data_IF_668558524357
#
_entry.id   IF_668558524357
#
_cell.length_a   1.000
_cell.length_b   1.000
_cell.length_c   1.000
_cell.angle_alpha   90.00
_cell.angle_beta   90.00
_cell.angle_gamma   90.00
#
_symmetry.space_group_name_H-M   'P 1'
#
loop_
_entity.id
_entity.type
_entity.pdbx_description
1 polymer ?
#
# COMPACT_ATOMS: atom_id res chain seq x y z
N UNK A 1 11.95 -50.05 -6.80
CA UNK A 1 10.89 -49.07 -6.94
C UNK A 1 10.58 -48.12 -7.81
N UNK A 2 9.14 -48.69 -8.50
CA UNK A 2 8.95 -47.77 -9.47
C UNK A 2 8.36 -46.54 -9.02
N UNK A 3 9.25 -45.40 -9.29
CA UNK A 3 8.39 -43.72 -9.46
C UNK A 3 7.23 -43.40 -10.46
N UNK A 4 6.22 -43.76 -9.61
CA UNK A 4 4.67 -43.49 -10.07
C UNK A 4 4.39 -42.32 -10.50
N UNK A 5 4.69 -41.76 -11.76
CA UNK A 5 4.53 -40.40 -12.17
C UNK A 5 2.91 -40.15 -11.94
N UNK A 6 2.58 -38.87 -11.83
CA UNK A 6 1.39 -39.21 -11.24
C UNK A 6 0.56 -38.62 -12.46
N UNK A 7 -0.75 -39.43 -12.32
CA UNK A 7 -1.71 -39.09 -13.68
C UNK A 7 -2.11 -37.85 -13.76
N UNK A 8 -2.02 -37.59 -15.31
CA UNK A 8 -2.44 -35.92 -15.51
C UNK A 8 -3.46 -35.42 -15.21
N UNK A 9 -4.56 -36.85 -14.51
CA UNK A 9 -5.38 -35.90 -13.94
C UNK A 9 -5.61 -35.47 -12.50
N UNK A 10 -4.94 -36.41 -11.48
CA UNK A 10 -4.20 -35.96 -10.04
C UNK A 10 -3.48 -34.72 -10.01
N UNK A 11 -2.32 -34.62 -11.65
CA UNK A 11 -1.69 -33.48 -10.89
C UNK A 11 -2.87 -32.62 -11.56
N UNK A 12 -3.43 -32.44 -12.26
CA UNK A 12 -4.92 -31.28 -12.19
C UNK A 12 -5.38 -31.18 -11.17
N UNK A 13 -6.09 -32.08 -10.52
CA UNK A 13 -6.45 -31.90 -9.19
C UNK A 13 -6.07 -31.33 -7.88
N UNK A 14 -4.80 -31.69 -7.64
CA UNK A 14 -3.98 -31.11 -6.98
C UNK A 14 -3.51 -29.81 -7.28
N UNK A 15 -3.16 -29.34 -8.60
CA UNK A 15 -3.27 -27.97 -9.15
C UNK A 15 -4.36 -26.97 -8.33
N UNK A 16 -5.62 -27.89 -8.75
CA UNK A 16 -6.87 -26.60 -8.48
C UNK A 16 -6.75 -26.98 -6.75
N UNK A 17 -6.73 -27.93 -6.05
CA UNK A 17 -6.86 -27.76 -4.67
C UNK A 17 -5.67 -26.97 -4.30
N UNK A 18 -4.33 -26.76 -4.70
CA UNK A 18 -3.29 -25.07 -4.37
C UNK A 18 -4.48 -23.98 -4.89
N UNK A 19 -4.38 -23.64 -5.62
CA UNK A 19 -5.19 -23.00 -6.65
C UNK A 19 -6.50 -22.35 -5.49
N UNK A 20 -7.33 -23.00 -5.04
CA UNK A 20 -8.43 -22.94 -4.02
C UNK A 20 -8.07 -22.80 -3.09
N UNK A 21 -6.70 -23.23 -2.26
CA UNK A 21 -5.95 -22.64 -0.92
C UNK A 21 -5.31 -21.57 -1.33
N UNK A 22 -4.72 -21.26 -1.99
CA UNK A 22 -3.92 -19.44 -2.69
C UNK A 22 -5.36 -18.71 -2.52
N UNK A 23 -6.20 -19.29 -2.98
CA UNK A 23 -7.25 -18.18 -3.21
C UNK A 23 -7.64 -17.60 -1.66
N UNK A 24 -8.27 -18.86 -1.32
CA UNK A 24 -8.48 -18.36 0.13
C UNK A 24 -7.83 -17.74 0.96
N UNK A 25 -6.12 -17.78 1.13
CA UNK A 25 -5.34 -17.43 1.68
C UNK A 25 -5.24 -16.24 1.19
N UNK A 26 -5.76 -15.61 0.06
CA UNK A 26 -5.63 -14.01 -0.73
C UNK A 26 -6.93 -13.25 -0.31
N UNK A 27 -8.19 -13.81 -0.04
CA UNK A 27 -9.22 -13.59 0.12
C UNK A 27 -8.96 -13.02 1.86
N UNK A 28 -8.45 -13.75 2.81
CA UNK A 28 -8.96 -13.97 4.04
C UNK A 28 -7.40 -13.01 4.78
N UNK A 29 -6.59 -13.13 3.71
CA UNK A 29 -5.23 -12.68 4.51
C UNK A 29 -5.35 -11.22 4.70
N UNK A 30 -5.69 -10.46 5.71
CA UNK A 30 -5.50 -8.65 6.12
C UNK A 30 -4.22 -8.56 7.13
N UNK A 31 -3.25 -7.86 6.81
CA UNK A 31 -1.88 -7.91 7.66
C UNK A 31 -2.29 -6.95 8.58
N UNK A 32 -1.55 -7.54 9.36
CA UNK A 32 -1.42 -6.66 10.78
C UNK A 32 -1.66 -5.30 11.06
N UNK A 33 -3.00 -4.76 11.48
CA UNK A 33 -3.44 -3.32 11.36
C UNK A 33 -2.06 -2.70 11.82
N UNK A 34 -1.29 -2.85 13.38
CA UNK A 34 -0.25 -2.66 13.43
C UNK A 34 0.92 -2.13 12.44
N UNK A 35 1.14 -2.76 11.23
CA UNK A 35 2.10 -2.70 10.16
C UNK A 35 1.41 -1.43 9.37
N UNK A 36 0.00 -1.89 9.14
CA UNK A 36 -0.61 -0.83 8.00
C UNK A 36 -0.65 1.02 8.86
N UNK A 37 -0.73 0.60 10.14
CA UNK A 37 -0.79 2.06 11.04
C UNK A 37 0.43 2.30 10.85
N UNK A 38 1.39 2.27 11.07
CA UNK A 38 3.02 2.53 10.76
C UNK A 38 3.33 2.73 9.47
N UNK A 39 2.91 2.09 8.55
CA UNK A 39 3.26 2.66 7.01
C UNK A 39 2.23 4.04 6.76
N UNK A 40 1.47 3.81 6.98
CA UNK A 40 0.48 5.09 7.07
C UNK A 40 0.75 6.27 7.72
N UNK A 41 1.24 5.84 9.17
CA UNK A 41 2.03 7.58 9.90
C UNK A 41 3.35 7.71 9.21
N UNK A 42 3.90 7.01 8.88
CA UNK A 42 5.09 7.31 8.40
C UNK A 42 5.03 7.50 6.89
N UNK A 43 4.07 7.68 5.78
CA UNK A 43 3.54 8.44 4.84
C UNK A 43 3.22 9.77 5.29
N UNK A 44 2.60 9.74 6.08
CA UNK A 44 1.84 11.01 6.69
C UNK A 44 2.96 11.88 7.08
N UNK A 45 3.92 11.59 7.89
CA UNK A 45 5.35 12.06 7.92
C UNK A 45 5.73 12.83 7.45
N UNK A 46 5.80 12.27 6.16
CA UNK A 46 7.03 12.36 4.77
C UNK A 46 6.04 13.60 4.03
N UNK A 47 4.61 13.61 4.11
CA UNK A 47 3.68 14.71 3.51
C UNK A 47 3.80 15.71 4.52
N UNK A 48 3.96 15.84 5.94
CA UNK A 48 3.47 16.66 6.46
C UNK A 48 4.86 17.92 6.24
N UNK A 49 6.40 16.62 6.60
CA UNK A 49 7.42 17.15 6.56
C UNK A 49 7.69 18.04 5.50
N UNK A 50 6.89 17.55 4.20
CA UNK A 50 7.41 18.11 2.99
C UNK A 50 6.25 19.66 2.91
N UNK A 51 5.21 19.35 2.93
CA UNK A 51 4.46 20.61 3.43
C UNK A 51 5.14 21.64 4.51
N UNK A 52 5.60 21.43 5.35
CA UNK A 52 5.87 22.09 6.54
C UNK A 52 7.92 22.90 6.33
N UNK A 53 8.19 22.35 5.07
CA UNK A 53 9.22 22.44 4.90
C UNK A 53 9.87 24.22 4.11
N UNK A 54 10.10 25.48 4.78
CA UNK A 54 10.72 26.23 4.27
C UNK A 54 11.85 26.50 5.31
N UNK A 55 13.26 27.35 4.59
CA UNK A 55 14.41 27.53 5.21
C UNK A 55 15.15 26.11 5.91
N UNK A 56 15.98 26.88 6.81
CA UNK A 56 17.01 25.75 7.59
C UNK A 56 16.08 24.77 8.90
N UNK A 57 16.09 24.18 8.23
CA UNK A 57 14.56 23.33 9.10
C UNK A 57 14.82 22.02 9.08
N UNK A 58 14.20 22.21 10.45
CA UNK A 58 14.30 20.53 11.91
C UNK A 58 13.36 19.31 10.82
N UNK A 59 11.90 20.38 9.90
CA UNK A 59 10.86 19.39 9.28
C UNK A 59 11.74 18.61 8.39
N UNK A 60 12.71 19.03 7.91
CA UNK A 60 13.06 17.69 6.68
C UNK A 60 13.87 16.41 7.44
N UNK A 61 14.01 16.54 9.14
CA UNK A 61 14.80 15.33 9.81
C UNK A 61 12.90 14.29 9.48
N UNK A 62 11.69 15.02 9.48
CA UNK A 62 10.37 14.17 9.83
C UNK A 62 10.66 14.13 8.62
N UNK A 63 11.06 14.46 7.48
CA UNK A 63 10.43 13.52 5.94
C UNK A 63 11.58 12.75 6.12
N UNK A 64 13.20 12.75 6.49
CA UNK A 64 14.25 11.41 6.85
C UNK A 64 13.52 10.31 7.34
N UNK A 65 12.68 10.51 8.66
CA UNK A 65 12.12 9.56 9.44
C UNK A 65 11.18 8.96 8.86
N UNK A 66 10.05 9.74 8.49
CA UNK A 66 9.03 9.21 7.53
C UNK A 66 9.40 8.51 6.35
N UNK A 67 10.44 8.63 5.58
CA UNK A 67 11.06 7.95 4.62
C UNK A 67 11.70 6.83 4.99
N UNK A 68 12.63 6.92 5.92
CA UNK A 68 13.35 5.77 6.39
C UNK A 68 12.33 4.25 6.94
N UNK A 69 11.15 5.07 7.90
CA UNK A 69 9.96 4.02 8.38
C UNK A 69 9.34 3.52 7.19
N UNK A 70 8.53 4.19 6.63
CA UNK A 70 7.87 4.18 5.15
C UNK A 70 8.42 2.59 4.37
N UNK A 71 10.13 2.77 4.37
CA UNK A 71 10.42 1.53 3.77
C UNK A 71 10.76 0.22 4.50
N UNK A 72 10.86 0.79 5.86
CA UNK A 72 11.35 -0.28 6.65
C UNK A 72 9.64 -1.52 6.56
N UNK A 73 8.33 -0.26 7.03
CA UNK A 73 7.42 -0.66 7.67
C UNK A 73 6.67 -1.43 6.14
N UNK A 74 6.98 -0.88 4.73
CA UNK A 74 6.31 -1.68 3.44
C UNK A 74 7.79 -3.01 3.29
N UNK A 75 8.55 -2.78 3.69
CA UNK A 75 9.41 -3.89 3.19
C UNK A 75 9.18 -5.35 4.49
N UNK A 76 8.65 -4.87 5.84
CA UNK A 76 7.98 -5.60 6.99
C UNK A 76 6.50 -6.37 6.01
N UNK A 77 5.85 -5.37 5.79
CA UNK A 77 4.49 -5.81 5.01
C UNK A 77 4.53 -6.48 3.75
N UNK A 78 5.82 -6.57 2.73
CA UNK A 78 5.60 -7.32 1.58
C UNK A 78 6.50 -8.92 2.25
N UNK A 79 7.17 -8.67 3.25
CA UNK A 79 7.56 -10.07 3.35
C UNK A 79 6.64 -11.05 4.58
N UNK A 80 5.72 -9.89 5.32
CA UNK A 80 4.59 -10.77 6.07
C UNK A 80 3.93 -11.59 5.02
N UNK A 81 3.57 -10.54 3.72
CA UNK A 81 2.88 -11.99 2.59
C UNK A 81 3.57 -13.07 1.52
N UNK A 82 5.02 -12.49 1.78
CA UNK A 82 5.90 -13.53 1.66
C UNK A 82 5.82 -14.57 2.35
N UNK A 83 5.68 -14.62 3.11
CA UNK A 83 5.86 -15.92 4.61
C UNK A 83 4.57 -16.76 4.46
N UNK A 84 3.88 -16.12 3.79
CA UNK A 84 2.68 -16.50 3.53
C UNK A 84 2.65 -17.50 1.77
N UNK A 85 3.10 -17.35 1.32
CA UNK A 85 3.40 -18.31 0.00
C UNK A 85 3.04 -16.71 -1.19
N UNK A 86 2.19 -15.82 -0.61
CA UNK A 86 1.53 -14.57 -1.31
C UNK A 86 2.79 -13.66 -1.92
N UNK A 87 2.96 -14.16 -3.45
CA UNK A 87 3.62 -13.39 -4.14
C UNK A 87 3.23 -11.96 -4.42
N UNK A 88 3.37 -10.53 -3.86
CA UNK A 88 2.83 -9.63 -4.14
C UNK A 88 3.65 -9.02 -5.00
N UNK A 89 2.88 -8.09 -6.36
CA UNK A 89 3.36 -7.63 -7.29
C UNK A 89 3.52 -6.05 -6.94
N UNK A 90 4.15 -5.25 -7.14
CA UNK A 90 4.55 -3.59 -6.86
C UNK A 90 3.34 -3.40 -8.28
N UNK A 91 3.31 -3.80 -9.52
CA UNK A 91 3.08 -3.10 -10.20
C UNK A 91 1.33 -4.00 -10.77
N UNK A 92 0.20 -3.34 -10.93
CA UNK A 92 -1.11 -4.02 -11.19
C UNK A 92 -1.14 -4.83 -12.62
N UNK A 93 -1.88 -5.56 -12.88
CA UNK A 93 -1.55 -6.34 -13.81
C UNK A 93 -3.12 -6.03 -14.45
N UNK A 94 -4.14 -5.76 -14.01
CA UNK A 94 -5.66 -6.03 -14.73
C UNK A 94 -5.45 -4.40 -14.80
N UNK A 95 -6.50 -4.20 -15.86
CA UNK A 95 -6.82 -2.39 -16.19
C UNK A 95 -7.40 -1.82 -15.49
N UNK A 96 -8.54 -2.16 -14.60
CA UNK A 96 -9.19 -1.79 -13.74
C UNK A 96 -8.32 -1.22 -12.55
N UNK A 97 -7.28 -2.03 -12.03
CA UNK A 97 -6.13 -1.72 -11.11
C UNK A 97 -5.33 -0.81 -11.44
N UNK A 98 -5.11 -0.54 -12.75
CA UNK A 98 -4.52 0.66 -13.57
C UNK A 98 -5.19 1.54 -12.87
N UNK A 99 -6.40 1.82 -13.72
CA UNK A 99 -7.01 2.98 -13.68
C UNK A 99 -7.03 3.54 -11.70
N UNK A 100 -7.37 2.35 -10.97
CA UNK A 100 -7.61 2.92 -9.53
C UNK A 100 -6.27 3.54 -8.80
N UNK A 101 -5.20 2.66 -9.40
CA UNK A 101 -4.18 3.15 -8.87
C UNK A 101 -3.26 4.64 -9.18
N UNK A 102 -3.69 4.83 -10.61
CA UNK A 102 -3.54 6.70 -11.12
C UNK A 102 -4.59 7.27 -10.47
N UNK A 103 -5.58 6.83 -10.52
CA UNK A 103 -6.65 7.76 -9.77
C UNK A 103 -6.12 7.99 -8.55
N UNK A 104 -5.87 7.24 -7.66
CA UNK A 104 -5.45 7.01 -6.42
C UNK A 104 -4.18 8.08 -6.32
N UNK A 105 -3.03 8.04 -7.14
CA UNK A 105 -1.71 8.83 -7.37
C UNK A 105 -1.77 10.07 -7.62
N UNK A 106 -3.31 10.53 -8.63
CA UNK A 106 -3.32 12.05 -8.39
C UNK A 106 -3.73 12.79 -7.39
N UNK A 107 -4.54 11.78 -6.54
CA UNK A 107 -4.98 12.83 -5.04
C UNK A 107 -3.75 12.80 -4.44
N UNK A 108 -3.11 11.36 -4.26
CA UNK A 108 -2.15 12.03 -3.56
C UNK A 108 -0.96 12.98 -4.02
N UNK A 109 -0.89 13.52 -5.29
CA UNK A 109 0.05 14.26 -5.30
C UNK A 109 -0.66 15.64 -4.92
N UNK A 110 -2.00 16.05 -5.70
CA UNK A 110 -3.40 16.84 -5.27
C UNK A 110 -2.78 17.25 -3.98
N UNK A 111 -2.71 16.35 -3.03
CA UNK A 111 -2.65 16.44 -1.58
C UNK A 111 -1.25 17.04 -0.75
N UNK A 112 -0.35 16.53 -1.95
CA UNK A 112 1.54 16.84 -1.54
C UNK A 112 1.20 17.99 -1.92
N UNK A 113 1.43 18.76 -2.94
CA UNK A 113 1.75 19.74 -3.62
C UNK A 113 0.57 20.75 -3.41
N UNK A 114 -0.63 20.05 -3.43
CA UNK A 114 -2.00 21.42 -2.80
C UNK A 114 -1.58 21.78 -1.57
N UNK A 115 -1.50 20.97 -0.59
CA UNK A 115 -1.11 21.64 1.15
C UNK A 115 0.04 22.50 1.37
N UNK A 116 1.07 22.36 0.16
CA UNK A 116 2.32 23.52 0.29
C UNK A 116 1.61 24.59 -0.52
N UNK A 117 0.87 24.69 -1.75
CA UNK A 117 0.46 25.57 -2.36
C UNK A 117 -1.11 26.61 -1.76
N UNK A 118 -1.65 25.53 -0.36
CA UNK A 118 -2.58 26.18 0.09
C UNK A 118 -1.76 27.26 1.34
N UNK A 119 -1.00 26.81 2.20
CA UNK A 119 -0.05 27.31 3.07
C UNK A 119 0.55 28.36 2.59
N UNK A 120 1.19 28.53 1.47
CA UNK A 120 2.27 29.44 0.88
C UNK A 120 1.78 30.61 0.41
N UNK A 121 0.65 29.90 -0.39
CA UNK A 121 -0.02 30.72 -1.47
C UNK A 121 -1.30 31.73 -0.67
N UNK A 122 -2.35 30.69 -0.21
CA UNK A 122 -3.46 31.23 0.48
C UNK A 122 -3.14 31.50 1.96
N UNK A 123 -2.28 31.22 2.80
CA UNK A 123 -1.41 31.49 4.27
C UNK A 123 -1.94 30.59 5.29
N UNK A 124 -2.98 29.47 4.59
CA UNK A 124 -3.51 28.41 5.32
C UNK A 124 -2.46 27.57 6.38
N UNK A 125 -2.01 27.79 7.47
CA UNK A 125 -0.79 27.09 8.18
C UNK A 125 -1.41 25.95 8.66
N UNK A 126 -3.05 25.72 8.40
CA UNK A 126 -3.39 23.91 8.56
C UNK A 126 -3.23 23.08 7.47
N UNK A 127 -3.00 23.86 6.25
CA UNK A 127 -3.69 22.96 5.04
C UNK A 127 -2.42 21.67 5.29
N UNK A 128 -0.78 21.78 5.16
CA UNK A 128 0.15 20.37 5.53
C UNK A 128 -0.54 19.04 6.82
N UNK A 129 -1.23 20.06 7.83
CA UNK A 129 -1.74 18.67 8.82
C UNK A 129 -2.96 18.55 8.33
N UNK A 130 -4.10 18.89 7.70
CA UNK A 130 -5.55 17.96 7.51
C UNK A 130 -5.06 17.51 6.34
N UNK A 131 -4.14 17.70 4.97
CA UNK A 131 -3.81 17.00 3.94
C UNK A 131 -3.15 16.07 4.40
N UNK A 132 -1.87 15.93 5.43
CA UNK A 132 -1.11 14.54 5.86
C UNK A 132 -2.06 13.87 6.34
N UNK A 133 -2.54 14.18 7.33
CA UNK A 133 -4.31 13.20 7.53
C UNK A 133 -4.93 12.83 6.90
N UNK A 134 -5.37 13.20 5.77
CA UNK A 134 -6.30 13.10 4.96
C UNK A 134 -5.52 11.63 4.05
N UNK A 135 -4.15 12.48 3.82
CA UNK A 135 -2.92 10.98 2.37
C UNK A 135 -3.32 9.77 3.73
N UNK A 136 -2.89 10.00 5.14
CA UNK A 136 -2.31 8.61 5.66
C UNK A 136 -4.15 8.24 5.92
N UNK A 137 -5.13 8.71 6.07
CA UNK A 137 -6.36 8.13 6.34
C UNK A 137 -6.52 7.06 5.25
N UNK A 138 -6.82 8.02 3.76
CA UNK A 138 -6.74 7.21 2.40
C UNK A 138 -5.70 6.34 2.43
N UNK A 139 -4.83 6.38 2.45
CA UNK A 139 -3.96 5.57 2.59
C UNK A 139 -4.16 4.07 3.43
N UNK A 140 -4.57 4.59 4.48
CA UNK A 140 -4.58 3.03 5.58
C UNK A 140 -6.29 2.37 4.90
N UNK A 141 -7.22 3.42 5.08
CA UNK A 141 -8.50 2.62 3.91
C UNK A 141 -8.00 1.78 2.66
N UNK A 142 -7.04 2.01 1.59
CA UNK A 142 -6.68 1.81 0.88
C UNK A 142 -6.16 0.21 1.11
N UNK A 143 -4.98 0.23 2.12
CA UNK A 143 -4.11 -1.20 2.32
C UNK A 143 -5.45 -2.03 3.14
N UNK A 144 -6.44 -1.50 3.63
CA UNK A 144 -7.43 -2.16 4.14
C UNK A 144 -8.15 -3.13 3.25
N UNK A 145 -8.57 -2.41 1.91
CA UNK A 145 -9.31 -2.44 1.05
C UNK A 145 -8.46 -3.40 0.08
N UNK A 146 -7.97 -3.15 -0.65
CA UNK A 146 -6.77 -3.46 -1.45
C UNK A 146 -5.52 -3.92 -1.19
N UNK A 147 -5.26 -4.52 -0.03
CA UNK A 147 -3.96 -5.00 0.10
C UNK A 147 -2.95 -5.38 -0.65
N UNK A 148 -3.14 -5.73 -1.85
CA UNK A 148 -2.28 -6.08 -3.08
C UNK A 148 -2.30 -5.58 -4.21
N UNK A 149 -3.38 -4.31 -3.71
CA UNK A 149 -3.22 -2.86 -4.91
C UNK A 149 -4.12 -3.76 -6.28
N UNK A 150 -4.73 -4.82 -6.27
CA UNK A 150 -5.11 -5.56 -7.36
C UNK A 150 -7.17 -5.39 -7.24
N UNK A 151 -7.65 -5.05 -7.94
CA UNK A 151 -8.92 -5.22 -7.68
C UNK A 151 -9.75 -6.69 -8.16
N UNK A 152 -10.44 -7.28 -7.21
CA UNK A 152 -10.68 -8.81 -7.51
C UNK A 152 -11.76 -8.28 -7.57
N UNK A 153 -12.06 -8.26 -8.97
CA UNK A 153 -13.75 -8.48 -9.37
C UNK A 153 -14.46 -9.43 -8.62
N UNK A 154 -15.02 -9.33 -7.24
CA UNK A 154 -15.58 -10.63 -6.69
C UNK A 154 -16.56 -11.19 -8.20
N UNK A 155 -16.73 -12.11 -8.85
CA UNK A 155 -18.00 -12.81 -9.56
C UNK A 155 -19.43 -12.74 -8.63
N UNK A 156 -20.32 -11.75 -8.23
CA UNK A 156 -21.79 -12.18 -7.86
C UNK A 156 -22.52 -12.86 -7.93
#
# INVERSE_FOLDING_TARGET
MSESTPSSAQARDALDAIRHSQQTLLSDYIPSVFIRLAICLSFAAILFGYGMTEHENQWALAMWIGGFGFLIFTALYVYSYRLQGIKIRLLPRLGDSVKLNIGVGVVFVLLVFGSRLLRTGLGFEYAPHVCSFAAGALYFWLLAKYPTGEVHKRDK
#
